data_IF_016257570998
#
_entry.id   IF_016257570998
#
_cell.length_a   1.000
_cell.length_b   1.000
_cell.length_c   1.000
_cell.angle_alpha   90.00
_cell.angle_beta   90.00
_cell.angle_gamma   90.00
#
_symmetry.space_group_name_H-M   'P 1'
#
loop_
_entity.id
_entity.type
_entity.pdbx_description
1 polymer ?
#
# COMPACT_ATOMS: atom_id res chain seq x y z
N UNK A 1 -41.82 -16.96 13.09
CA UNK A 1 -40.76 -17.02 12.30
C UNK A 1 -39.48 -17.43 12.88
N UNK A 2 -38.48 -17.53 12.17
CA UNK A 2 -36.94 -17.43 12.63
C UNK A 2 -36.66 -16.41 12.27
N UNK A 3 -35.99 -15.08 13.16
CA UNK A 3 -35.46 -13.98 13.10
C UNK A 3 -34.00 -14.16 13.09
N UNK A 4 -33.64 -13.80 12.00
CA UNK A 4 -31.77 -14.30 12.56
C UNK A 4 -31.46 -12.39 12.43
N UNK A 5 -30.95 -12.03 13.52
CA UNK A 5 -30.88 -10.34 13.31
C UNK A 5 -29.25 -10.22 12.78
N UNK A 6 -28.99 -9.42 12.06
CA UNK A 6 -27.83 -9.02 11.87
C UNK A 6 -26.93 -8.51 12.46
N UNK A 7 -27.45 -7.95 13.93
CA UNK A 7 -26.54 -7.44 15.05
C UNK A 7 -26.97 -8.01 16.24
N UNK A 8 -26.54 -8.02 17.16
CA UNK A 8 -27.04 -8.41 18.50
C UNK A 8 -28.37 -7.28 19.21
N UNK A 9 -29.23 -7.69 19.23
CA UNK A 9 -30.55 -7.21 19.54
C UNK A 9 -30.50 -6.16 20.75
N UNK A 10 -31.17 -5.02 20.45
CA UNK A 10 -31.11 -4.28 21.78
C UNK A 10 -32.32 -3.77 22.37
N UNK A 11 -32.04 -4.01 23.74
CA UNK A 11 -33.39 -3.38 24.66
C UNK A 11 -33.70 -2.45 24.52
N UNK A 12 -34.34 -1.66 24.15
CA UNK A 12 -35.25 -0.15 23.93
C UNK A 12 -36.01 0.14 25.17
N UNK A 13 -36.31 -0.38 25.92
CA UNK A 13 -37.29 -0.02 27.16
C UNK A 13 -37.46 -1.31 28.11
N UNK A 14 -37.66 -1.53 28.88
CA UNK A 14 -37.87 -2.66 29.94
C UNK A 14 -38.42 -2.02 31.16
N UNK A 15 -40.04 -2.17 31.02
CA UNK A 15 -41.34 -1.74 31.82
C UNK A 15 -41.52 -3.19 32.45
N UNK A 16 -41.70 -3.03 33.99
CA UNK A 16 -42.36 -3.82 34.75
C UNK A 16 -43.74 -3.65 35.11
N UNK A 17 -44.75 -4.33 35.07
CA UNK A 17 -45.81 -4.37 35.26
C UNK A 17 -46.43 -5.58 36.76
N UNK A 18 -47.52 -5.47 37.09
CA UNK A 18 -47.88 -5.99 38.18
C UNK A 18 -47.48 -7.64 38.73
N UNK A 19 -47.55 -8.26 37.23
CA UNK A 19 -47.16 -9.49 37.54
C UNK A 19 -46.08 -10.18 35.96
N UNK A 20 -45.73 -9.13 35.03
CA UNK A 20 -45.21 -9.59 33.68
C UNK A 20 -43.97 -8.27 33.86
N UNK A 21 -43.02 -8.56 32.84
CA UNK A 21 -42.08 -7.65 32.25
C UNK A 21 -42.45 -7.33 30.86
N UNK A 22 -43.12 -6.30 30.36
CA UNK A 22 -42.60 -5.83 29.12
C UNK A 22 -41.19 -5.10 28.15
N UNK A 23 -41.03 -6.04 27.56
CA UNK A 23 -39.50 -5.68 27.14
C UNK A 23 -39.96 -5.60 25.84
N UNK A 24 -38.96 -3.98 24.98
CA UNK A 24 -39.08 -3.71 23.65
C UNK A 24 -37.85 -4.02 23.46
N UNK A 25 -37.61 -4.67 22.01
CA UNK A 25 -36.10 -4.83 21.75
C UNK A 25 -36.19 -4.55 20.28
N UNK A 26 -34.92 -4.00 19.97
CA UNK A 26 -34.79 -3.15 18.72
C UNK A 26 -34.07 -4.99 17.97
N UNK A 27 -34.38 -5.17 16.68
CA UNK A 27 -33.39 -6.22 15.89
C UNK A 27 -33.70 -6.01 14.62
N UNK A 28 -32.11 -5.73 14.22
CA UNK A 28 -31.44 -5.10 13.33
C UNK A 28 -31.55 -6.52 12.03
N UNK A 29 -32.43 -6.37 10.80
CA UNK A 29 -32.05 -7.26 9.92
C UNK A 29 -30.74 -7.17 9.07
N UNK A 30 -30.62 -8.01 8.12
CA UNK A 30 -29.60 -7.56 7.02
C UNK A 30 -30.26 -7.10 6.30
N UNK A 31 -29.45 -6.14 5.60
CA UNK A 31 -30.28 -5.19 4.57
C UNK A 31 -30.70 -6.42 3.29
N UNK A 32 -31.98 -6.60 2.32
CA UNK A 32 -31.79 -7.05 1.13
C UNK A 32 -32.18 -5.89 -0.24
N UNK A 33 -31.28 -6.25 -1.31
CA UNK A 33 -31.51 -5.87 -2.31
C UNK A 33 -32.65 -6.46 -3.60
N UNK A 34 -33.47 -5.09 -3.32
CA UNK A 34 -34.39 -5.78 -4.58
C UNK A 34 -33.95 -6.22 -5.80
N UNK A 35 -32.85 -5.47 -6.32
CA UNK A 35 -32.68 -5.88 -7.95
C UNK A 35 -31.43 -5.30 -8.39
N UNK A 36 -30.52 -6.20 -8.61
CA UNK A 36 -28.93 -5.85 -8.68
C UNK A 36 -29.03 -4.67 -9.55
N UNK A 37 -27.76 -4.15 -9.45
CA UNK A 37 -27.44 -2.67 -10.81
C UNK A 37 -26.75 -3.51 -11.68
N UNK A 38 -26.84 -2.77 -12.96
CA UNK A 38 -26.30 -3.64 -13.90
C UNK A 38 -24.47 -3.91 -13.71
N UNK A 39 -24.62 -5.23 -13.98
CA UNK A 39 -23.26 -5.97 -13.93
C UNK A 39 -22.13 -5.36 -14.85
N UNK A 40 -22.71 -5.15 -16.10
CA UNK A 40 -21.81 -4.75 -17.39
C UNK A 40 -21.82 -3.13 -17.02
N UNK A 41 -21.01 -2.88 -17.04
CA UNK A 41 -20.46 -1.38 -16.13
C UNK A 41 -19.56 -1.38 -17.46
N UNK A 42 -19.28 0.25 -18.05
CA UNK A 42 -17.50 0.58 -18.51
C UNK A 42 -16.76 1.55 -17.52
N UNK A 43 -15.67 1.07 -17.75
CA UNK A 43 -14.78 1.45 -16.21
C UNK A 43 -13.61 2.24 -17.46
N UNK A 44 -13.41 3.47 -17.22
CA UNK A 44 -12.15 4.20 -17.83
C UNK A 44 -11.08 3.45 -16.75
N UNK A 45 -9.74 3.39 -17.24
CA UNK A 45 -8.73 2.41 -16.57
C UNK A 45 -7.18 3.46 -17.28
N UNK A 46 -6.44 3.49 -16.69
CA UNK A 46 -5.15 4.25 -17.10
C UNK A 46 -4.83 2.74 -18.31
N UNK A 47 -3.64 3.24 -18.96
CA UNK A 47 -3.04 2.14 -20.17
C UNK A 47 -2.39 1.65 -19.31
N UNK A 48 -1.83 -0.05 -19.68
CA UNK A 48 -1.49 -0.57 -19.00
C UNK A 48 -0.02 -0.81 -19.85
N UNK A 49 -0.13 -0.63 -21.20
CA UNK A 49 1.55 -0.56 -21.79
C UNK A 49 2.28 0.39 -21.16
N UNK A 50 3.59 0.11 -21.28
CA UNK A 50 5.02 0.70 -20.88
C UNK A 50 4.93 2.07 -22.12
N UNK A 51 5.75 3.41 -21.45
CA UNK A 51 6.10 4.12 -21.91
C UNK A 51 7.53 4.20 -22.65
N UNK A 52 8.08 4.29 -23.11
CA UNK A 52 9.51 4.75 -23.26
C UNK A 52 10.03 5.52 -22.32
N UNK A 53 9.40 6.39 -21.83
CA UNK A 53 10.02 6.93 -20.52
C UNK A 53 10.16 6.03 -19.61
N UNK A 54 9.10 5.21 -19.26
CA UNK A 54 9.37 4.32 -17.75
C UNK A 54 10.33 2.79 -18.40
N UNK A 55 10.28 2.85 -19.01
CA UNK A 55 11.72 2.00 -19.89
C UNK A 55 12.64 2.63 -19.20
N UNK A 56 12.79 3.59 -19.57
CA UNK A 56 14.04 4.36 -19.73
C UNK A 56 15.02 4.78 -17.94
N UNK A 57 13.66 5.11 -17.38
CA UNK A 57 14.35 5.53 -15.71
C UNK A 57 14.81 3.73 -15.43
N UNK A 58 13.76 3.08 -16.06
CA UNK A 58 14.68 1.40 -15.21
C UNK A 58 15.87 1.44 -15.59
N UNK A 59 16.59 1.15 -17.04
CA UNK A 59 17.87 1.48 -17.44
C UNK A 59 18.71 2.15 -16.59
N UNK A 60 18.00 3.40 -16.76
CA UNK A 60 18.89 4.15 -15.96
C UNK A 60 19.25 3.90 -14.46
N UNK A 61 18.22 3.82 -13.87
CA UNK A 61 18.40 2.93 -12.60
C UNK A 61 19.22 1.53 -12.57
N UNK A 62 19.63 0.93 -13.40
CA UNK A 62 20.44 -0.06 -13.30
C UNK A 62 22.04 0.31 -13.74
N UNK A 63 21.61 1.67 -14.63
CA UNK A 63 23.26 1.73 -14.63
C UNK A 63 23.77 2.54 -13.65
N UNK A 64 22.89 3.32 -12.84
CA UNK A 64 23.01 3.73 -11.68
C UNK A 64 23.77 2.76 -10.26
N UNK A 65 23.28 1.66 -10.50
CA UNK A 65 23.69 0.33 -9.95
C UNK A 65 24.85 0.01 -9.53
N UNK A 66 25.25 -0.22 -11.20
CA UNK A 66 26.46 -0.63 -11.65
C UNK A 66 27.37 0.51 -12.33
N UNK A 67 27.35 1.88 -12.07
CA UNK A 67 28.46 3.05 -12.50
C UNK A 67 29.35 2.86 -11.52
N UNK A 68 30.48 3.11 -12.33
CA UNK A 68 31.84 2.91 -11.77
C UNK A 68 31.97 4.69 -11.11
N UNK A 69 32.92 4.96 -9.57
CA UNK A 69 33.58 5.87 -9.69
C UNK A 69 34.83 6.03 -9.75
N UNK A 70 35.23 7.27 -10.32
CA UNK A 70 36.30 7.49 -11.00
C UNK A 70 36.90 8.32 -10.14
N UNK A 71 37.68 8.58 -10.02
CA UNK A 71 39.08 10.08 -9.23
C UNK A 71 39.27 10.79 -10.44
N UNK A 72 38.25 12.33 -10.22
CA UNK A 72 38.51 13.53 -10.97
C UNK A 72 39.07 14.91 -10.39
N UNK A 73 40.10 15.49 -11.48
CA UNK A 73 40.97 16.54 -11.07
C UNK A 73 40.29 17.85 -11.24
N UNK A 74 39.04 18.05 -10.54
CA UNK A 74 38.06 19.35 -11.09
C UNK A 74 37.47 19.45 -9.91
N UNK A 75 36.90 20.81 -9.51
CA UNK A 75 36.11 21.27 -8.45
C UNK A 75 35.00 20.16 -8.44
N UNK A 76 34.60 20.49 -6.83
CA UNK A 76 33.05 19.20 -7.07
C UNK A 76 32.12 19.43 -6.99
N UNK A 77 30.80 18.90 -7.88
CA UNK A 77 29.18 19.11 -8.46
C UNK A 77 28.54 18.18 -7.51
N UNK A 78 27.35 18.81 -7.63
CA UNK A 78 26.58 17.66 -7.55
C UNK A 78 26.34 16.49 -7.84
N UNK A 79 25.99 15.37 -7.32
CA UNK A 79 26.25 13.88 -7.17
C UNK A 79 27.86 13.25 -7.60
N UNK A 80 28.91 14.29 -7.08
CA UNK A 80 30.06 13.23 -7.18
C UNK A 80 29.72 12.52 -5.90
N UNK A 81 30.69 11.88 -6.11
CA UNK A 81 31.61 11.15 -4.54
C UNK A 81 32.51 12.03 -3.44
N UNK A 82 32.57 12.28 -2.45
CA UNK A 82 33.61 13.26 -2.17
C UNK A 82 34.29 11.75 -1.04
N UNK A 83 35.47 11.44 -1.02
CA UNK A 83 36.38 10.97 0.22
C UNK A 83 37.06 12.48 1.27
N UNK A 84 36.51 12.15 2.32
CA UNK A 84 36.06 13.10 3.68
C UNK A 84 36.82 12.54 4.45
N UNK A 85 37.53 13.54 4.93
CA UNK A 85 37.12 13.65 6.56
C UNK A 85 36.71 14.68 7.57
N UNK A 86 35.67 14.28 8.33
CA UNK A 86 34.59 15.00 8.79
C UNK A 86 34.81 15.37 10.33
N UNK A 87 34.83 16.21 10.61
CA UNK A 87 35.13 16.22 12.34
C UNK A 87 34.22 17.44 13.41
N UNK A 88 33.12 17.28 13.78
CA UNK A 88 32.57 17.98 14.73
C UNK A 88 33.36 18.53 16.34
N UNK A 89 33.42 19.87 16.67
CA UNK A 89 33.92 20.28 18.06
C UNK A 89 32.65 21.17 18.56
N UNK A 90 32.58 21.10 20.10
CA UNK A 90 31.82 22.01 20.96
C UNK A 90 32.59 22.73 21.77
N UNK A 91 32.47 24.15 21.68
CA UNK A 91 33.71 24.63 22.59
C UNK A 91 35.25 24.09 22.72
N UNK A 92 35.90 23.76 21.99
CA UNK A 92 36.92 23.16 21.44
C UNK A 92 37.40 21.76 22.12
N UNK A 93 36.01 21.09 22.07
CA UNK A 93 35.71 19.56 22.53
C UNK A 93 35.17 18.85 21.36
N UNK A 94 36.65 17.93 20.65
CA UNK A 94 35.82 17.00 19.93
C UNK A 94 34.55 15.68 20.04
N UNK A 95 33.68 16.12 19.08
CA UNK A 95 32.60 14.66 19.46
C UNK A 95 32.70 14.06 18.76
N UNK A 96 33.11 12.65 19.26
CA UNK A 96 33.65 11.26 19.06
C UNK A 96 32.80 10.52 18.27
N UNK A 97 31.33 11.11 18.42
CA UNK A 97 30.18 10.65 17.76
C UNK A 97 29.94 11.17 16.53
N UNK A 98 30.47 12.59 16.41
CA UNK A 98 30.78 13.14 14.83
C UNK A 98 32.05 12.86 14.02
N UNK A 99 33.26 12.02 14.20
CA UNK A 99 34.20 12.18 13.62
C UNK A 99 34.58 10.96 12.81
N UNK A 100 34.24 11.40 11.30
CA UNK A 100 34.68 10.16 10.64
C UNK A 100 35.97 10.50 9.81
N UNK A 101 36.70 9.59 9.10
CA UNK A 101 37.56 9.19 8.60
C UNK A 101 37.42 8.33 7.24
N UNK A 102 37.76 8.91 6.08
CA UNK A 102 37.82 8.11 4.63
C UNK A 102 36.35 7.88 4.35
N UNK A 103 35.54 9.03 4.93
CA UNK A 103 33.87 8.90 4.64
C UNK A 103 33.75 9.35 3.10
N UNK A 104 33.39 8.23 2.59
CA UNK A 104 32.42 8.84 1.32
C UNK A 104 31.16 9.13 1.27
N UNK A 105 31.25 10.41 1.15
CA UNK A 105 29.96 11.25 1.30
C UNK A 105 29.63 11.46 -0.53
N UNK A 106 28.22 11.66 -1.13
CA UNK A 106 27.43 11.84 -1.86
C UNK A 106 26.98 13.32 -1.70
N UNK A 107 27.73 14.46 -2.95
CA UNK A 107 27.05 15.69 -2.42
C UNK A 107 25.58 15.58 -3.15
N UNK A 108 25.02 16.64 -2.43
CA UNK A 108 23.29 16.81 -2.15
C UNK A 108 22.84 15.78 -1.92
N UNK A 109 23.28 14.93 -1.03
CA UNK A 109 22.52 13.65 -0.19
C UNK A 109 22.29 14.62 0.85
N UNK A 110 22.63 15.63 1.56
CA UNK A 110 22.09 16.09 2.83
C UNK A 110 21.98 15.14 4.18
N UNK A 111 22.80 14.44 4.06
CA UNK A 111 22.45 13.26 4.96
C UNK A 111 23.61 13.37 6.17
N UNK A 112 24.88 14.56 6.64
CA UNK A 112 25.25 15.01 7.77
C UNK A 112 24.87 16.12 8.30
N UNK A 113 24.68 17.15 7.77
CA UNK A 113 24.24 18.52 8.70
C UNK A 113 23.61 19.20 7.23
N UNK A 114 23.14 19.93 7.62
CA UNK A 114 22.04 21.10 6.31
C UNK A 114 22.62 21.75 5.40
N UNK A 115 24.17 22.40 5.89
CA UNK A 115 24.66 23.33 5.30
C UNK A 115 26.03 22.26 4.40
N UNK A 116 26.38 21.04 4.76
CA UNK A 116 27.42 20.42 4.11
C UNK A 116 28.20 20.93 2.76
N UNK A 117 26.60 20.44 1.71
CA UNK A 117 26.59 20.26 0.58
C UNK A 117 27.32 21.76 -0.17
N UNK A 118 26.33 22.90 0.28
CA UNK A 118 26.44 24.28 -0.22
C UNK A 118 27.92 24.58 0.70
N UNK A 119 28.33 23.77 1.20
CA UNK A 119 30.23 23.98 1.66
C UNK A 119 30.88 23.07 0.41
N UNK A 120 30.47 22.07 0.47
CA UNK A 120 31.24 21.70 -0.26
C UNK A 120 31.02 21.53 -2.23
N UNK A 121 30.25 21.99 -2.46
CA UNK A 121 29.86 22.57 -3.60
C UNK A 121 31.24 23.01 -4.33
N UNK A 122 31.80 22.95 -5.31
CA UNK A 122 32.81 23.83 -6.34
C UNK A 122 34.05 23.66 -5.41
N UNK A 123 34.46 23.39 -4.15
CA UNK A 123 35.42 22.78 -3.63
C UNK A 123 36.61 21.79 -4.44
N UNK A 124 38.12 21.99 -4.13
CA UNK A 124 38.58 21.07 -4.55
C UNK A 124 39.43 20.23 -3.84
N UNK A 125 39.86 18.99 -4.27
CA UNK A 125 40.66 18.08 -3.40
C UNK A 125 41.75 18.69 -2.68
N UNK A 126 42.09 18.18 -1.43
CA UNK A 126 43.23 18.89 -0.78
C UNK A 126 42.54 19.92 0.19
N UNK A 127 41.51 20.57 0.02
CA UNK A 127 40.74 21.84 0.59
C UNK A 127 40.05 21.21 2.13
N UNK A 128 40.52 22.19 3.15
CA UNK A 128 39.87 22.08 4.34
C UNK A 128 39.03 23.11 4.53
N UNK A 129 37.89 22.92 5.05
CA UNK A 129 36.60 23.33 5.52
C UNK A 129 36.33 23.67 6.40
N UNK A 130 36.07 24.97 7.28
CA UNK A 130 35.57 25.03 8.78
C UNK A 130 34.07 26.17 8.98
N UNK A 131 33.40 25.62 9.46
CA UNK A 131 32.15 26.29 9.33
C UNK A 131 31.11 25.95 10.50
N UNK A 132 30.56 26.60 10.74
CA UNK A 132 29.15 25.79 12.27
C UNK A 132 28.00 25.56 11.59
N UNK A 133 27.73 25.09 12.17
CA UNK A 133 26.26 23.81 11.79
C UNK A 133 25.46 22.94 12.72
N UNK A 134 24.35 22.44 12.29
CA UNK A 134 23.67 21.64 13.33
C UNK A 134 23.94 20.56 13.19
N UNK A 135 24.02 19.46 14.01
CA UNK A 135 23.77 18.25 13.82
C UNK A 135 22.56 17.45 14.35
N UNK A 136 21.62 17.33 13.57
CA UNK A 136 19.98 17.10 13.59
C UNK A 136 19.79 15.57 14.55
N UNK A 137 21.38 14.97 13.96
CA UNK A 137 21.31 13.47 14.03
C UNK A 137 21.73 13.32 15.86
N UNK A 138 22.62 13.79 15.96
CA UNK A 138 22.63 13.94 17.59
C UNK A 138 21.86 15.11 18.89
N UNK A 139 21.10 15.83 18.19
CA UNK A 139 20.44 16.89 18.22
C UNK A 139 21.10 18.05 18.74
N UNK A 140 22.21 18.31 18.49
CA UNK A 140 23.15 19.76 18.27
C UNK A 140 23.40 20.59 17.73
N UNK A 141 23.75 21.83 18.19
CA UNK A 141 23.65 23.03 17.27
C UNK A 141 24.62 23.43 17.72
N UNK A 142 24.56 24.15 16.28
CA UNK A 142 25.90 25.39 15.96
C UNK A 142 27.68 24.94 16.56
N UNK A 143 27.76 23.45 16.13
CA UNK A 143 29.09 22.79 16.20
C UNK A 143 29.87 23.38 15.06
N UNK A 144 31.25 23.28 15.70
CA UNK A 144 32.32 23.91 14.68
C UNK A 144 32.45 22.95 13.97
N UNK A 145 32.33 23.00 12.22
CA UNK A 145 32.55 21.06 11.95
C UNK A 145 33.72 21.62 11.10
N UNK A 146 34.59 20.30 10.59
CA UNK A 146 36.01 20.73 9.80
C UNK A 146 36.38 19.41 9.14
N UNK A 147 35.89 19.68 7.43
CA UNK A 147 35.99 19.10 6.47
C UNK A 147 37.29 19.23 5.96
N UNK A 148 37.95 17.84 5.50
CA UNK A 148 38.88 17.69 4.70
C UNK A 148 38.85 16.59 3.74
N UNK A 149 38.24 17.91 2.74
CA UNK A 149 38.22 16.81 0.93
C UNK A 149 39.96 16.07 0.41
N UNK A 150 39.48 14.65 0.75
CA UNK A 150 41.06 13.89 0.50
C UNK A 150 41.25 13.70 -1.25
N UNK A 151 39.77 13.45 -1.73
CA UNK A 151 39.74 13.02 -3.23
C UNK A 151 38.25 13.68 -3.36
N UNK A 152 38.04 13.75 -5.05
CA UNK A 152 36.67 13.80 -5.47
C UNK A 152 36.42 12.73 -6.76
N UNK A 153 35.39 12.14 -6.53
CA UNK A 153 34.88 10.91 -7.18
C UNK A 153 33.76 10.94 -7.88
N UNK A 154 34.02 11.23 -9.38
CA UNK A 154 32.65 11.41 -10.26
C UNK A 154 31.97 9.96 -10.51
N UNK A 155 30.57 9.48 -10.58
CA UNK A 155 30.16 8.24 -11.33
C UNK A 155 30.21 8.07 -12.53
N UNK A 156 30.45 7.37 -12.99
CA UNK A 156 30.63 7.52 -14.33
C UNK A 156 29.51 6.11 -14.93
N UNK A 157 28.56 6.75 -15.88
CA UNK A 157 27.68 6.04 -16.18
C UNK A 157 27.92 5.03 -17.31
N UNK A 158 28.04 4.03 -17.15
CA UNK A 158 28.43 2.54 -17.99
C UNK A 158 27.56 3.50 -19.66
N UNK A 159 27.92 2.64 -20.95
CA UNK A 159 27.41 2.55 -22.17
C UNK A 159 26.25 1.57 -22.11
N UNK A 160 25.09 1.82 -22.57
CA UNK A 160 24.40 0.73 -22.49
C UNK A 160 24.75 0.05 -23.88
N UNK A 161 25.35 -1.14 -23.81
CA UNK A 161 25.70 -2.14 -25.01
C UNK A 161 26.05 -3.36 -24.77
N UNK A 162 25.60 -4.39 -25.88
CA UNK A 162 25.20 -5.79 -25.48
C UNK A 162 26.37 -6.32 -24.80
N UNK A 163 27.61 -5.92 -24.73
CA UNK A 163 28.72 -6.24 -23.92
C UNK A 163 28.76 -6.04 -22.45
N UNK A 164 28.16 -4.69 -22.33
CA UNK A 164 28.17 -3.89 -20.74
C UNK A 164 26.74 -5.01 -19.91
N UNK A 165 25.67 -5.18 -20.61
CA UNK A 165 24.03 -5.95 -20.92
C UNK A 165 24.49 -7.70 -19.99
N UNK A 166 25.17 -8.35 -20.78
CA UNK A 166 25.79 -9.15 -20.38
C UNK A 166 26.89 -9.83 -19.63
N UNK A 167 27.81 -8.68 -19.15
CA UNK A 167 28.50 -8.30 -17.52
C UNK A 167 27.81 -8.06 -16.43
N UNK A 168 26.50 -7.61 -16.62
CA UNK A 168 25.86 -6.99 -14.90
C UNK A 168 24.73 -7.41 -15.00
N UNK A 169 24.10 -8.54 -15.93
CA UNK A 169 22.65 -8.94 -15.96
C UNK A 169 22.64 -10.89 -16.25
N UNK A 170 21.54 -10.97 -16.47
CA UNK A 170 21.19 -12.54 -16.80
C UNK A 170 21.05 -12.30 -18.73
N UNK A 171 21.07 -11.31 -19.29
CA UNK A 171 20.54 -11.34 -20.80
C UNK A 171 21.78 -10.76 -21.35
N UNK A 172 21.80 -11.82 -22.75
CA UNK A 172 22.58 -11.41 -23.53
C UNK A 172 22.70 -10.43 -24.28
N UNK A 173 21.89 -9.29 -24.71
CA UNK A 173 21.74 -8.01 -25.50
C UNK A 173 20.67 -7.29 -24.64
N UNK A 174 20.86 -5.69 -24.87
CA UNK A 174 19.90 -4.99 -24.71
C UNK A 174 18.67 -4.65 -25.60
N UNK A 175 18.46 -5.61 -26.27
CA UNK A 175 16.70 -5.90 -26.84
C UNK A 175 16.21 -6.85 -26.18
N UNK A 176 17.02 -7.90 -25.61
CA UNK A 176 16.54 -9.08 -25.03
C UNK A 176 16.21 -8.39 -23.21
N UNK A 177 17.37 -7.48 -22.92
CA UNK A 177 16.54 -6.49 -21.26
C UNK A 177 15.74 -6.09 -21.49
N UNK A 178 15.53 -5.23 -22.77
CA UNK A 178 14.42 -4.53 -22.54
C UNK A 178 13.05 -4.76 -22.91
N UNK A 179 12.98 -5.98 -23.50
CA UNK A 179 11.71 -6.62 -23.89
C UNK A 179 11.23 -7.80 -22.58
N UNK A 180 12.19 -7.42 -21.76
CA UNK A 180 11.61 -8.54 -20.37
C UNK A 180 11.52 -6.90 -19.01
N UNK A 181 12.05 -5.92 -19.15
CA UNK A 181 11.85 -4.74 -18.26
C UNK A 181 10.59 -4.59 -19.28
N UNK A 182 10.35 -4.29 -20.09
CA UNK A 182 8.96 -3.85 -20.63
C UNK A 182 7.61 -4.76 -19.73
N UNK A 183 7.40 -6.38 -20.19
CA UNK A 183 6.86 -7.07 -19.63
C UNK A 183 6.90 -7.39 -18.01
N UNK A 184 7.78 -6.61 -17.28
CA UNK A 184 7.77 -6.36 -16.08
C UNK A 184 6.75 -5.48 -15.65
N UNK A 185 7.36 -4.37 -16.45
CA UNK A 185 7.18 -2.57 -15.97
C UNK A 185 5.41 -3.02 -16.72
N UNK A 186 4.72 -3.75 -17.78
CA UNK A 186 3.52 -3.90 -18.10
C UNK A 186 2.50 -4.41 -17.16
N UNK A 187 3.65 -5.83 -16.50
CA UNK A 187 2.93 -6.77 -15.35
C UNK A 187 3.02 -6.13 -14.37
N UNK A 188 3.44 -4.92 -13.67
CA UNK A 188 2.91 -4.18 -12.81
C UNK A 188 2.25 -3.14 -12.77
N UNK A 189 1.82 -2.96 -13.72
CA UNK A 189 1.25 -1.65 -14.51
C UNK A 189 -0.81 -2.08 -14.95
N UNK A 190 -0.27 -3.54 -15.10
CA UNK A 190 -1.44 -4.17 -15.17
C UNK A 190 -2.37 -5.09 -13.78
N UNK A 191 -1.20 -5.04 -12.54
CA UNK A 191 -1.94 -5.37 -11.23
C UNK A 191 -2.55 -3.81 -10.22
N UNK A 192 -2.40 -3.08 -11.21
CA UNK A 192 -2.36 -1.66 -10.36
C UNK A 192 -3.69 -1.28 -11.00
N UNK A 193 -3.54 -1.27 -12.48
CA UNK A 193 -4.78 -1.13 -12.76
C UNK A 193 -6.20 -2.25 -12.84
N UNK A 194 -5.88 -3.30 -12.61
CA UNK A 194 -6.75 -4.13 -12.02
C UNK A 194 -7.38 -3.95 -10.47
N UNK A 195 -6.39 -3.20 -9.89
CA UNK A 195 -6.76 -2.82 -8.27
C UNK A 195 -7.60 -1.79 -8.41
N UNK A 196 -7.54 -0.62 -9.52
CA UNK A 196 -8.28 0.60 -9.99
C UNK A 196 -9.38 0.03 -10.28
N UNK A 197 -9.57 -0.69 -11.21
CA UNK A 197 -11.07 -0.84 -12.14
C UNK A 197 -11.75 -1.89 -10.98
N UNK A 198 -11.40 -2.40 -10.47
CA UNK A 198 -12.21 -3.47 -8.91
C UNK A 198 -12.90 -1.99 -8.51
N UNK A 199 -12.08 -1.44 -7.47
CA UNK A 199 -12.45 -0.18 -6.93
C UNK A 199 -13.35 0.86 -7.44
N UNK A 200 -13.30 0.91 -8.85
CA UNK A 200 -14.24 2.12 -9.81
C UNK A 200 -15.50 1.55 -9.51
N UNK A 201 -15.27 -0.16 -10.45
CA UNK A 201 -16.45 -0.94 -10.51
C UNK A 201 -17.12 -0.83 -9.21
N UNK A 202 -16.75 -1.38 -8.65
CA UNK A 202 -17.58 -1.69 -7.03
C UNK A 202 -18.39 -0.11 -6.38
N UNK A 203 -17.80 1.21 -6.38
CA UNK A 203 -17.72 1.81 -6.47
C UNK A 203 -19.33 2.64 -6.62
N UNK A 204 -19.38 2.13 -8.19
CA UNK A 204 -20.36 2.36 -8.92
C UNK A 204 -20.91 1.74 -8.91
N UNK A 205 -21.11 0.21 -8.68
CA UNK A 205 -22.18 -0.84 -8.01
C UNK A 205 -22.68 -0.57 -6.80
N UNK A 206 -22.10 0.35 -5.99
CA UNK A 206 -22.80 0.65 -4.65
C UNK A 206 -23.48 1.69 -4.68
N UNK A 207 -23.23 2.97 -5.70
CA UNK A 207 -23.45 4.42 -5.86
C UNK A 207 -25.11 3.56 -7.10
N UNK A 208 -25.50 2.99 -7.56
CA UNK A 208 -26.39 2.52 -8.74
C UNK A 208 -27.55 1.83 -7.54
N UNK A 209 -26.88 0.70 -6.65
CA UNK A 209 -27.86 -0.08 -6.00
C UNK A 209 -28.78 0.49 -4.98
N UNK A 210 -28.18 2.08 -4.71
CA UNK A 210 -29.26 2.90 -3.84
C UNK A 210 -29.31 2.24 -2.47
N UNK A 211 -28.72 1.39 -1.84
CA UNK A 211 -28.99 0.54 -0.46
C UNK A 211 -28.90 1.42 0.59
N UNK A 212 -29.94 1.41 1.61
CA UNK A 212 -29.93 1.79 2.58
C UNK A 212 -29.38 0.70 3.92
N UNK A 213 -28.47 0.91 4.30
CA UNK A 213 -27.81 0.03 5.17
C UNK A 213 -28.30 0.90 6.62
N UNK A 214 -29.22 -0.21 7.64
CA UNK A 214 -29.14 -0.12 8.97
C UNK A 214 -27.75 0.73 10.23
N UNK A 215 -28.56 1.58 10.95
CA UNK A 215 -27.28 2.44 11.12
C UNK A 215 -26.67 1.39 12.46
N UNK A 216 -27.04 0.70 12.85
CA UNK A 216 -26.98 -0.33 14.27
C UNK A 216 -26.15 -0.88 13.15
N UNK A 217 -26.11 -1.54 12.19
CA UNK A 217 -24.97 -2.44 11.18
C UNK A 217 -23.70 -1.53 10.79
N UNK A 218 -23.94 -0.45 10.37
CA UNK A 218 -23.05 0.40 10.39
C UNK A 218 -21.83 0.39 11.57
N UNK A 219 -22.53 1.30 12.76
CA UNK A 219 -21.68 0.82 13.89
C UNK A 219 -21.19 -0.15 14.12
N UNK A 220 -21.77 -1.43 14.03
CA UNK A 220 -21.16 -2.65 14.52
C UNK A 220 -19.56 -3.20 13.37
N UNK A 221 -19.79 -2.52 12.11
CA UNK A 221 -18.90 -2.81 11.40
C UNK A 221 -17.84 -2.25 11.60
N UNK A 222 -17.94 -0.80 11.92
CA UNK A 222 -16.91 0.16 12.44
C UNK A 222 -16.11 -0.21 13.72
N UNK A 223 -16.46 -0.37 14.55
CA UNK A 223 -16.34 -1.50 15.62
C UNK A 223 -15.29 -2.40 15.50
N UNK A 224 -15.69 -3.38 14.36
CA UNK A 224 -15.09 -4.47 13.91
C UNK A 224 -13.64 -3.73 13.24
N UNK A 225 -14.03 -2.66 12.35
CA UNK A 225 -12.54 -2.33 11.55
C UNK A 225 -11.50 -1.58 12.26
N UNK A 226 -12.26 -0.62 13.31
CA UNK A 226 -11.56 -0.24 14.20
C UNK A 226 -10.50 -1.08 15.36
N UNK A 227 -11.31 -2.17 15.38
CA UNK A 227 -10.52 -2.91 16.71
C UNK A 227 -9.65 -3.92 15.48
N UNK A 228 -9.80 -4.42 14.55
CA UNK A 228 -8.34 -4.46 13.18
C UNK A 228 -7.45 -3.70 13.49
N UNK A 229 -7.85 -2.57 13.32
CA UNK A 229 -6.73 -1.64 13.12
C UNK A 229 -5.94 -1.18 14.42
N UNK A 230 -6.32 -1.10 15.50
CA UNK A 230 -5.98 -0.97 16.77
C UNK A 230 -5.14 -2.45 16.97
N UNK A 231 -5.47 -3.37 16.35
CA UNK A 231 -4.79 -4.56 16.95
C UNK A 231 -3.22 -4.48 15.89
N UNK A 232 -3.11 -4.00 14.97
CA UNK A 232 -2.52 -3.90 13.34
C UNK A 232 -1.25 -2.51 14.31
N UNK A 233 -1.76 -1.46 14.58
CA UNK A 233 -1.03 -0.85 15.32
C UNK A 233 -0.53 -1.44 16.40
N UNK A 234 -0.85 -1.80 17.65
CA UNK A 234 -0.49 -2.26 18.54
C UNK A 234 0.88 -3.44 18.05
N UNK A 235 0.25 -4.51 17.28
CA UNK A 235 1.19 -5.35 16.85
C UNK A 235 2.84 -4.74 15.98
N UNK A 236 2.81 -3.49 15.58
CA UNK A 236 3.73 -2.69 15.49
C UNK A 236 3.91 -1.92 16.13
N UNK A 237 3.85 -1.42 17.69
CA UNK A 237 4.12 -0.83 18.45
C UNK A 237 4.00 0.50 18.11
N UNK A 238 2.91 0.91 17.51
CA UNK A 238 2.49 2.22 17.10
C UNK A 238 1.39 2.56 17.91
N UNK A 239 1.52 3.75 18.86
CA UNK A 239 0.30 4.43 19.23
C UNK A 239 -0.69 4.89 18.74
N UNK A 240 -1.89 5.29 18.86
CA UNK A 240 -3.23 5.79 17.87
C UNK A 240 -2.64 7.53 17.63
N UNK A 241 -2.18 8.23 18.93
CA UNK A 241 -1.89 9.46 18.79
C UNK A 241 -0.57 9.66 18.22
N UNK A 242 0.28 8.77 17.93
CA UNK A 242 1.15 9.04 17.01
C UNK A 242 1.24 8.32 15.76
N UNK A 243 0.41 7.89 15.55
CA UNK A 243 -0.56 7.40 14.10
C UNK A 243 -0.94 8.70 13.74
N UNK A 244 -1.77 9.31 14.40
CA UNK A 244 -2.55 10.40 14.22
C UNK A 244 -1.82 11.29 13.61
N UNK A 245 -0.49 11.83 14.40
CA UNK A 245 0.59 12.71 14.51
C UNK A 245 0.75 12.65 13.31
N UNK A 246 1.84 11.88 12.76
CA UNK A 246 2.33 11.11 11.42
C UNK A 246 1.58 11.51 10.58
N UNK A 247 0.21 10.94 10.36
CA UNK A 247 -0.54 10.69 9.14
C UNK A 247 -0.93 12.50 8.87
N UNK A 248 -1.22 13.19 10.24
CA UNK A 248 -1.74 14.34 9.67
C UNK A 248 -3.66 14.33 10.01
N UNK A 249 -4.05 12.80 10.47
CA UNK A 249 -4.83 12.73 10.66
C UNK A 249 -5.83 13.32 11.62
N UNK A 250 -7.22 13.81 11.94
CA UNK A 250 -7.95 13.92 12.92
C UNK A 250 -8.58 12.97 13.61
N UNK A 251 -9.23 12.19 14.90
CA UNK A 251 -9.89 11.86 15.22
C UNK A 251 -11.37 11.48 14.64
N UNK A 252 -11.64 13.10 14.11
CA UNK A 252 -13.05 12.88 13.04
C UNK A 252 -12.90 12.50 11.40
N UNK A 253 -11.65 12.78 11.34
CA UNK A 253 -11.51 12.70 9.97
C UNK A 253 -11.55 10.84 9.71
N UNK A 254 -10.89 10.69 11.21
CA UNK A 254 -10.22 8.83 11.15
C UNK A 254 -11.85 8.04 11.43
N UNK A 255 -13.16 8.59 12.08
CA UNK A 255 -13.90 8.21 12.13
C UNK A 255 -15.00 8.64 10.93
N UNK A 256 -15.28 9.14 10.10
CA UNK A 256 -15.83 9.70 8.70
C UNK A 256 -15.00 8.37 8.16
N UNK A 257 -13.51 8.26 7.68
CA UNK A 257 -12.84 7.49 7.38
C UNK A 257 -13.73 5.49 7.58
N UNK A 258 -13.49 5.38 8.58
CA UNK A 258 -13.92 3.72 9.13
C UNK A 258 -15.61 3.78 8.48
N UNK A 259 -16.63 5.20 8.92
CA UNK A 259 -17.61 4.87 8.46
C UNK A 259 -18.27 4.55 6.77
N UNK A 260 -17.61 5.63 5.95
CA UNK A 260 -17.37 5.32 4.68
C UNK A 260 -16.65 3.66 4.44
N UNK A 261 -15.84 3.49 4.90
CA UNK A 261 -14.99 1.81 4.57
C UNK A 261 -16.34 0.78 5.25
N UNK A 262 -16.70 1.05 6.14
CA UNK A 262 -17.87 0.17 6.63
C UNK A 262 -19.30 -0.19 5.97
N UNK A 263 -19.51 1.29 5.44
CA UNK A 263 -20.51 1.39 4.36
C UNK A 263 -20.32 0.65 3.47
N UNK A 264 -19.02 1.00 2.60
CA UNK A 264 -18.82 0.46 1.49
C UNK A 264 -18.71 -1.00 1.81
N UNK A 265 -18.34 -1.98 2.56
CA UNK A 265 -18.29 -3.58 3.23
C UNK A 265 -19.41 -3.60 2.73
N UNK A 266 -20.16 -3.24 3.73
CA UNK A 266 -21.96 -4.12 3.82
C UNK A 266 -22.51 -4.12 2.49
N UNK A 267 -22.33 -2.87 1.87
CA UNK A 267 -22.77 -2.75 0.52
C UNK A 267 -22.16 -3.84 -0.40
N UNK A 268 -21.11 -3.86 -0.16
CA UNK A 268 -21.03 -5.14 -1.13
C UNK A 268 -20.98 -6.38 -0.82
N UNK A 269 -20.76 -6.72 0.67
CA UNK A 269 -21.50 -7.92 1.00
C UNK A 269 -23.11 -8.31 0.66
N UNK A 270 -23.94 -7.54 0.65
CA UNK A 270 -25.70 -6.97 0.37
C UNK A 270 -25.38 -7.73 -1.35
N UNK A 271 -24.57 -6.74 -1.89
CA UNK A 271 -24.55 -6.83 -3.52
C UNK A 271 -24.24 -7.84 -3.68
N UNK A 272 -22.76 -8.43 -3.75
CA UNK A 272 -22.32 -10.22 -3.90
C UNK A 272 -23.59 -10.94 -3.36
N UNK A 273 -23.99 -11.50 -2.24
CA UNK A 273 -24.92 -12.01 -1.73
C UNK A 273 -26.01 -12.26 -2.86
N UNK A 274 -26.51 -10.90 -3.17
CA UNK A 274 -27.57 -10.96 -4.32
C UNK A 274 -27.40 -11.25 -5.49
N UNK A 275 -25.67 -10.99 -6.09
CA UNK A 275 -25.12 -11.90 -7.36
C UNK A 275 -25.23 -13.41 -7.02
N UNK A 276 -25.00 -13.96 -6.32
CA UNK A 276 -24.63 -15.37 -5.98
C UNK A 276 -26.30 -16.16 -5.65
N UNK A 277 -27.08 -15.38 -5.06
CA UNK A 277 -28.82 -15.63 -5.37
C UNK A 277 -29.14 -15.68 -6.85
N UNK A 278 -29.08 -14.24 -7.86
CA UNK A 278 -29.21 -14.06 -9.01
C UNK A 278 -28.56 -15.09 -9.42
N UNK A 279 -27.22 -14.95 -9.70
CA UNK A 279 -26.76 -16.21 -10.75
C UNK A 279 -26.59 -17.74 -10.58
N UNK A 280 -27.22 -17.81 -9.40
CA UNK A 280 -27.60 -19.10 -8.67
C UNK A 280 -25.99 -19.94 -8.20
N UNK A 281 -24.74 -19.25 -7.55
CA UNK A 281 -23.51 -19.62 -7.58
C UNK A 281 -23.27 -20.80 -6.98
N UNK A 282 -22.32 -21.17 -7.33
CA UNK A 282 -22.48 -22.91 -6.30
C UNK A 282 -20.67 -22.66 -5.99
N UNK A 283 -20.19 -23.31 -4.88
CA UNK A 283 -19.13 -23.84 -4.33
C UNK A 283 -18.86 -25.22 -5.39
N UNK A 284 -17.38 -25.69 -6.03
CA UNK A 284 -17.51 -26.59 -6.54
C UNK A 284 -16.60 -28.12 -5.28
N UNK A 285 -16.68 -29.12 -5.98
CA UNK A 285 -15.97 -29.70 -5.14
C UNK A 285 -14.67 -29.66 -4.41
N UNK A 286 -13.55 -29.08 -5.26
CA UNK A 286 -12.65 -28.60 -4.74
C UNK A 286 -12.43 -27.48 -3.70
N UNK A 287 -13.02 -26.50 -3.90
CA UNK A 287 -13.81 -25.82 -3.14
C UNK A 287 -14.06 -25.89 -1.79
N UNK A 288 -15.05 -27.11 -1.55
CA UNK A 288 -15.66 -27.62 -0.58
C UNK A 288 -14.20 -27.96 0.03
N UNK A 289 -13.48 -29.66 -1.10
CA UNK A 289 -12.49 -29.96 -0.56
C UNK A 289 -11.45 -29.16 0.74
N UNK A 290 -10.85 -27.95 -0.10
CA UNK A 290 -10.17 -27.26 0.33
C UNK A 290 -10.92 -26.39 1.61
N UNK A 291 -11.98 -26.20 2.00
CA UNK A 291 -12.72 -25.69 3.03
C UNK A 291 -12.79 -26.33 4.25
N UNK A 292 -13.22 -27.72 4.23
CA UNK A 292 -13.02 -28.88 4.69
C UNK A 292 -11.50 -29.60 5.12
N UNK A 293 -10.55 -28.81 4.30
CA UNK A 293 -9.27 -29.45 5.31
C UNK A 293 -9.03 -28.21 6.11
N UNK A 294 -9.05 -26.90 5.95
CA UNK A 294 -8.63 -26.03 6.19
C UNK A 294 -9.97 -26.00 8.07
N UNK A 295 -11.05 -26.85 8.12
CA UNK A 295 -11.51 -27.04 8.79
C UNK A 295 -11.23 -27.95 10.06
N UNK A 296 -10.62 -29.09 9.17
CA UNK A 296 -9.65 -30.05 9.80
C UNK A 296 -8.54 -29.55 10.73
N UNK A 297 -7.97 -28.50 10.63
CA UNK A 297 -7.51 -27.95 11.57
C UNK A 297 -7.49 -27.38 12.76
N UNK A 298 -9.04 -26.59 12.74
CA UNK A 298 -9.53 -25.80 13.18
C UNK A 298 -10.00 -26.55 15.10
N UNK A 299 -9.33 -26.19 15.67
CA UNK A 299 -9.51 -26.20 17.23
C UNK A 299 -10.66 -25.56 17.97
N UNK A 300 -12.12 -26.03 17.48
CA UNK A 300 -13.18 -25.62 18.27
C UNK A 300 -14.34 -26.24 18.73
N UNK A 301 -15.45 -25.71 19.73
CA UNK A 301 -16.04 -26.48 19.78
C UNK A 301 -17.01 -26.47 18.56
N UNK A 302 -17.68 -27.28 18.33
CA UNK A 302 -18.54 -28.18 17.08
C UNK A 302 -19.93 -27.01 16.33
N UNK A 303 -19.91 -26.09 17.81
CA UNK A 303 -21.35 -25.15 17.56
C UNK A 303 -20.08 -23.59 16.62
N UNK A 304 -19.05 -23.79 17.08
CA UNK A 304 -18.41 -22.74 16.77
C UNK A 304 -17.49 -23.02 15.65
N UNK A 305 -17.18 -24.31 15.04
CA UNK A 305 -16.91 -25.16 13.94
C UNK A 305 -17.85 -24.98 12.99
N UNK A 306 -19.16 -25.16 13.34
CA UNK A 306 -20.30 -25.38 11.90
C UNK A 306 -19.99 -23.46 11.31
N UNK A 307 -19.98 -22.78 12.53
CA UNK A 307 -20.22 -21.31 12.14
C UNK A 307 -19.11 -20.93 11.43
N UNK A 308 -18.29 -21.03 11.54
CA UNK A 308 -16.89 -21.00 11.41
C UNK A 308 -16.72 -21.49 9.36
N UNK A 309 -17.52 -22.98 9.26
CA UNK A 309 -17.67 -23.59 8.01
C UNK A 309 -18.48 -22.76 7.32
N UNK A 310 -19.92 -21.99 7.77
CA UNK A 310 -20.83 -21.50 7.34
C UNK A 310 -20.09 -20.16 6.49
N UNK A 311 -18.98 -19.33 7.79
CA UNK A 311 -18.56 -17.87 6.89
C UNK A 311 -17.21 -18.10 6.08
N UNK A 312 -17.11 -19.54 6.33
CA UNK A 312 -16.08 -19.65 4.73
C UNK A 312 -16.51 -19.49 3.65
N UNK A 313 -17.37 -20.58 3.69
CA UNK A 313 -18.59 -20.95 2.28
C UNK A 313 -19.29 -20.15 1.57
N UNK A 314 -19.26 -18.67 2.64
CA UNK A 314 -20.55 -17.70 2.06
C UNK A 314 -19.33 -16.40 2.14
N UNK A 315 -18.17 -16.84 2.39
CA UNK A 315 -17.00 -15.79 2.02
C UNK A 315 -16.39 -16.32 0.91
N UNK A 316 -15.96 -17.80 0.44
CA UNK A 316 -15.65 -18.13 -0.75
C UNK A 316 -16.70 -18.15 -1.81
N UNK A 317 -18.17 -18.22 -1.97
CA UNK A 317 -19.03 -17.33 -2.76
C UNK A 317 -19.15 -16.14 -3.46
N UNK A 318 -18.88 -15.11 -2.13
CA UNK A 318 -19.10 -13.92 -2.45
C UNK A 318 -17.55 -13.44 -3.63
N UNK A 319 -16.47 -14.60 -3.22
CA UNK A 319 -15.46 -14.29 -3.90
C UNK A 319 -15.64 -15.02 -5.50
N UNK A 320 -16.38 -16.01 -5.54
CA UNK A 320 -17.15 -15.67 -6.93
C UNK A 320 -17.74 -15.23 -7.37
N UNK A 321 -18.72 -14.42 -6.59
CA UNK A 321 -19.67 -13.48 -7.37
C UNK A 321 -18.37 -12.35 -7.59
N UNK A 322 -17.76 -11.69 -6.56
CA UNK A 322 -16.70 -10.79 -7.33
C UNK A 322 -16.20 -10.73 -8.46
N UNK A 323 -15.52 -11.93 -8.55
CA UNK A 323 -15.08 -12.57 -9.97
C UNK A 323 -15.99 -12.49 -11.51
N UNK A 324 -17.59 -13.07 -11.07
CA UNK A 324 -18.41 -12.79 -12.21
C UNK A 324 -18.41 -11.38 -12.81
N UNK A 325 -18.64 -10.08 -11.10
CA UNK A 325 -18.55 -8.88 -11.42
C UNK A 325 -17.80 -8.56 -12.26
N UNK A 326 -16.37 -8.93 -12.03
CA UNK A 326 -15.46 -8.33 -12.47
C UNK A 326 -15.24 -8.58 -14.19
N UNK A 327 -15.67 -9.72 -14.33
CA UNK A 327 -15.71 -10.59 -15.77
C UNK A 327 -16.71 -9.67 -16.82
N UNK A 328 -18.13 -9.94 -16.00
CA UNK A 328 -19.00 -8.70 -16.40
C UNK A 328 -18.83 -7.28 -17.42
N UNK A 329 -18.16 -6.84 -16.41
CA UNK A 329 -17.74 -5.50 -16.78
C UNK A 329 -16.57 -5.40 -17.70
N UNK A 330 -16.08 -3.76 -17.99
CA UNK A 330 -15.72 -3.85 -19.66
C UNK A 330 -14.68 -2.53 -18.90
N UNK A 331 -13.14 -2.88 -19.11
CA UNK A 331 -12.04 -2.20 -18.82
C UNK A 331 -12.01 -1.33 -20.09
N UNK A 332 -11.92 -0.31 -20.02
CA UNK A 332 -10.86 0.53 -21.59
C UNK A 332 -9.96 1.81 -21.14
N UNK A 333 -9.48 2.48 -21.77
CA UNK A 333 -8.29 3.20 -21.64
C UNK A 333 -9.22 4.60 -22.06
N UNK A 334 -8.34 5.66 -21.90
CA UNK A 334 -8.92 7.31 -22.30
C UNK A 334 -9.33 7.50 -23.66
N UNK A 335 -8.79 6.76 -24.36
CA UNK A 335 -9.07 6.35 -26.00
C UNK A 335 -10.34 5.35 -26.39
N UNK A 336 -10.77 4.82 -25.30
CA UNK A 336 -11.52 3.76 -25.37
C UNK A 336 -11.63 2.32 -26.04
N UNK A 337 -9.91 2.11 -26.05
CA UNK A 337 -9.68 0.91 -26.47
C UNK A 337 -9.65 -0.22 -25.03
N UNK A 338 -9.85 -1.54 -25.61
CA UNK A 338 -10.38 -2.50 -23.75
C UNK A 338 -8.82 -2.47 -23.53
N UNK A 339 -8.54 -2.50 -21.93
CA UNK A 339 -7.81 -2.84 -21.53
C UNK A 339 -8.17 -4.61 -20.58
N UNK A 340 -7.23 -5.84 -21.56
CA UNK A 340 -7.67 -7.21 -20.85
C UNK A 340 -6.90 -7.04 -19.47
N UNK A 341 -7.80 -7.60 -18.04
CA UNK A 341 -7.28 -7.66 -16.59
C UNK A 341 -7.79 -9.01 -16.11
N UNK A 342 -8.43 -10.03 -16.80
CA UNK A 342 -9.23 -10.74 -16.57
C UNK A 342 -8.13 -12.36 -16.15
N UNK A 343 -6.90 -12.38 -16.36
CA UNK A 343 -5.66 -13.39 -16.33
C UNK A 343 -4.94 -12.71 -15.04
N UNK A 344 -5.08 -11.42 -14.55
CA UNK A 344 -4.99 -10.99 -13.09
C UNK A 344 -6.02 -11.70 -11.49
N UNK A 345 -7.18 -11.62 -12.20
CA UNK A 345 -8.12 -11.91 -11.74
C UNK A 345 -8.04 -13.61 -11.41
N UNK A 346 -7.47 -14.32 -12.23
CA UNK A 346 -7.47 -16.05 -12.38
C UNK A 346 -6.18 -16.80 -11.50
N UNK A 347 -5.06 -15.43 -11.25
CA UNK A 347 -4.42 -16.19 -10.26
C UNK A 347 -4.47 -16.56 -9.40
#
# INVERSE_FOLDING_TARGET
>A
EEINPAVRPVIKDLKKEKKSFKIEVLITLWPKLSKLPKLEQTIEVESIEPTEDEINEQIERIKLQFGEVEKVDRPAKEKDYLLINISGSENGNELKDFNYQDYLYELGSALLTPSLDSKLEGVSSGAIIKFNDDIPALGKSNIEISVLVKEIKEKIMPELTDDWVSSVTEFETVKEMNEELHKNIQNVKKRQVANQYQGLLTSKLIEESKLELPEQLVIAEMDSILQNFMNELQQNNIKIDDYLQITGLTEETLQDDLKNQATRNLSMVVILDKVVEDQELKLDDKEISLIDEHMSTHDGSEADSASHKLNLESESLRNKAMLHILQQGVSVDKNGEKVYLQDVYNQ
#
